data_IF_580649898094
#
_entry.id   IF_580649898094
#
_cell.length_a   1.000
_cell.length_b   1.000
_cell.length_c   1.000
_cell.angle_alpha   90.00
_cell.angle_beta   90.00
_cell.angle_gamma   90.00
#
_symmetry.space_group_name_H-M   'P 1'
#
loop_
_entity.id
_entity.type
_entity.pdbx_description
1 polymer ?
#
# COMPACT_ATOMS: atom_id res chain seq x y z
N UNK A 1 45.26 47.32 -10.66
CA UNK A 1 45.84 46.77 -9.44
C UNK A 1 44.29 46.99 -9.14
N UNK A 2 43.64 44.99 -9.13
CA UNK A 2 42.69 45.21 -8.16
C UNK A 2 41.53 45.42 -7.89
N UNK A 3 40.00 44.92 -8.13
CA UNK A 3 38.79 44.71 -7.80
C UNK A 3 37.93 44.41 -6.77
N UNK A 4 37.59 45.26 -5.94
CA UNK A 4 36.72 45.02 -4.59
C UNK A 4 35.82 45.45 -4.82
N UNK A 5 34.57 44.44 -5.44
CA UNK A 5 32.83 44.38 -5.12
C UNK A 5 32.49 44.03 -3.81
N UNK A 6 32.27 44.04 -2.72
CA UNK A 6 31.43 43.58 -1.69
C UNK A 6 30.04 43.00 -2.03
N UNK A 7 29.40 42.03 -2.53
CA UNK A 7 27.76 41.95 -2.53
C UNK A 7 28.09 41.03 -1.51
N UNK A 8 27.16 41.21 0.02
CA UNK A 8 26.91 40.47 0.79
C UNK A 8 25.50 39.52 0.27
N UNK A 9 25.72 38.40 0.01
CA UNK A 9 24.99 37.50 -0.47
C UNK A 9 23.79 36.81 1.12
N UNK A 10 22.90 37.62 0.91
CA UNK A 10 21.95 37.09 1.98
C UNK A 10 21.83 35.67 2.07
N UNK A 11 21.89 34.67 2.70
CA UNK A 11 22.21 32.89 2.64
C UNK A 11 20.31 32.69 2.86
N UNK A 12 19.82 32.92 1.52
CA UNK A 12 18.15 32.48 2.00
C UNK A 12 18.80 30.59 1.91
N UNK A 13 18.84 29.78 3.04
CA UNK A 13 18.63 28.58 3.02
C UNK A 13 17.52 27.89 2.93
N UNK A 14 17.13 28.29 1.33
CA UNK A 14 15.30 27.48 1.27
C UNK A 14 15.63 25.75 1.40
N UNK A 15 15.11 25.60 2.67
CA UNK A 15 14.84 24.22 2.62
C UNK A 15 14.34 23.84 1.36
N UNK A 16 15.00 22.94 0.51
CA UNK A 16 14.84 21.74 -0.85
C UNK A 16 14.16 20.50 0.02
N UNK A 17 12.90 20.68 0.11
CA UNK A 17 11.94 19.91 0.03
C UNK A 17 12.33 18.44 -0.66
N UNK A 18 13.45 17.55 -0.76
CA UNK A 18 13.46 16.05 -1.61
C UNK A 18 12.15 15.75 -1.20
N UNK A 19 11.20 15.88 -1.66
CA UNK A 19 10.26 15.00 -2.08
C UNK A 19 10.41 13.55 -2.51
N UNK A 20 11.49 12.82 -2.46
CA UNK A 20 11.54 11.70 -3.06
C UNK A 20 10.31 10.50 -2.71
N UNK A 21 9.85 10.69 -4.28
CA UNK A 21 8.31 9.91 -4.28
C UNK A 21 8.33 8.57 -3.58
N UNK A 22 7.67 8.59 -2.37
CA UNK A 22 7.94 7.51 -1.59
C UNK A 22 8.02 5.85 -2.66
N UNK A 23 6.91 5.60 -3.52
CA UNK A 23 7.14 4.35 -4.37
C UNK A 23 8.82 4.38 -5.23
N UNK A 24 10.06 5.49 -4.83
CA UNK A 24 11.17 4.82 -5.31
C UNK A 24 12.32 4.59 -4.30
N UNK A 25 11.20 5.11 -3.33
CA UNK A 25 12.05 4.16 -1.65
C UNK A 25 12.47 2.96 -2.16
N UNK A 26 13.37 2.51 -1.93
CA UNK A 26 13.59 1.01 -1.75
C UNK A 26 12.69 -0.33 -1.25
N UNK A 27 12.40 0.57 0.01
CA UNK A 27 11.60 -0.20 1.11
C UNK A 27 9.87 -0.25 0.49
N UNK A 28 9.69 1.27 -0.39
CA UNK A 28 8.05 1.03 -1.48
C UNK A 28 8.63 0.29 -2.33
N UNK A 29 9.50 0.08 -3.15
CA UNK A 29 9.55 -1.20 -4.42
C UNK A 29 9.66 -2.30 -3.45
N UNK A 30 10.16 -2.83 -2.25
CA UNK A 30 10.07 -4.56 -1.52
C UNK A 30 8.67 -4.56 -1.23
N UNK A 31 7.77 -4.04 -1.06
CA UNK A 31 6.20 -3.79 -0.52
C UNK A 31 5.82 -3.96 -1.80
N UNK A 32 5.55 -3.11 -2.77
CA UNK A 32 4.69 -2.76 -4.00
C UNK A 32 5.92 -3.01 -5.36
N UNK A 33 6.51 -4.22 -5.50
CA UNK A 33 7.52 -3.74 -6.96
C UNK A 33 6.65 -3.48 -8.09
N UNK A 34 7.51 -3.24 -8.69
CA UNK A 34 7.71 -2.71 -10.53
C UNK A 34 6.27 -3.95 -11.02
N UNK A 35 6.55 -4.90 -10.95
CA UNK A 35 5.89 -6.13 -11.81
C UNK A 35 4.25 -6.33 -11.06
N UNK A 36 4.50 -5.61 -9.68
CA UNK A 36 2.71 -6.16 -9.33
C UNK A 36 2.01 -4.72 -9.38
N UNK A 37 2.75 -3.60 -9.73
CA UNK A 37 2.14 -2.45 -9.84
C UNK A 37 1.79 -2.64 -11.22
N UNK A 38 2.30 -2.93 -12.51
CA UNK A 38 1.65 -3.08 -13.88
C UNK A 38 0.39 -3.75 -13.79
N UNK A 39 0.65 -4.68 -13.12
CA UNK A 39 -0.42 -5.82 -13.09
C UNK A 39 -1.68 -5.15 -12.07
N UNK A 40 -1.92 -4.77 -11.28
CA UNK A 40 -2.56 -3.77 -10.37
C UNK A 40 -3.87 -3.76 -10.81
N UNK A 41 -5.23 -4.21 -10.39
CA UNK A 41 -6.47 -3.83 -11.17
C UNK A 41 -6.66 -2.10 -10.57
N UNK A 42 -7.15 -1.56 -11.37
CA UNK A 42 -7.39 -0.05 -11.27
C UNK A 42 -8.66 0.05 -10.08
N UNK A 43 -8.71 0.53 -8.83
CA UNK A 43 -9.65 0.87 -7.76
C UNK A 43 -11.22 0.43 -8.32
N UNK A 44 -12.07 -0.43 -7.83
CA UNK A 44 -13.54 -0.59 -8.07
C UNK A 44 -13.56 -1.50 -9.51
N UNK A 45 -12.27 -2.19 -9.61
CA UNK A 45 -12.68 -2.86 -11.11
C UNK A 45 -12.83 -4.62 -10.68
N UNK A 46 -12.60 -4.59 -9.52
CA UNK A 46 -12.77 -6.04 -9.23
C UNK A 46 -14.16 -5.98 -7.82
N UNK A 47 -15.01 -5.02 -8.02
CA UNK A 47 -16.43 -4.67 -6.78
C UNK A 47 -17.53 -5.70 -7.11
N UNK A 48 -17.87 -5.87 -8.36
CA UNK A 48 -18.74 -7.08 -8.86
C UNK A 48 -18.53 -8.19 -8.39
N UNK A 49 -16.59 -8.91 -8.26
CA UNK A 49 -16.47 -10.05 -8.09
C UNK A 49 -16.60 -10.68 -6.75
N UNK A 50 -17.04 -10.00 -5.56
CA UNK A 50 -17.27 -10.01 -4.41
C UNK A 50 -15.98 -11.23 -4.01
N UNK A 51 -16.38 -12.32 -3.63
CA UNK A 51 -15.31 -13.40 -2.99
C UNK A 51 -14.56 -13.91 -4.04
N UNK A 52 -15.05 -13.47 -5.13
CA UNK A 52 -14.03 -14.18 -6.32
C UNK A 52 -12.85 -13.26 -6.21
N UNK A 53 -13.37 -12.17 -6.10
CA UNK A 53 -12.05 -11.06 -6.03
C UNK A 53 -10.40 -11.46 -6.04
N UNK A 54 -9.41 -11.21 -6.38
CA UNK A 54 -8.21 -11.70 -6.53
C UNK A 54 -7.11 -11.01 -5.93
N UNK A 55 -6.78 -11.18 -4.94
CA UNK A 55 -5.47 -10.57 -3.89
C UNK A 55 -4.13 -11.10 -4.80
N UNK A 56 -3.65 -9.85 -5.35
CA UNK A 56 -2.22 -10.01 -5.48
C UNK A 56 -1.12 -9.70 -5.05
N UNK A 57 -0.99 -9.45 -4.14
CA UNK A 57 -0.32 -9.48 -2.79
C UNK A 57 -0.53 -9.52 -1.60
N UNK A 58 -0.03 -10.19 -0.47
CA UNK A 58 -0.14 -10.18 0.94
C UNK A 58 0.93 -9.44 1.41
N UNK A 59 0.71 -8.66 2.26
CA UNK A 59 2.00 -7.94 3.82
C UNK A 59 1.66 -8.54 5.04
N UNK A 60 2.53 -8.42 5.55
CA UNK A 60 2.27 -9.12 7.43
C UNK A 60 3.24 -8.53 8.02
N UNK A 61 2.66 -8.32 9.22
CA UNK A 61 4.12 -7.83 10.49
C UNK A 61 4.74 -9.35 10.25
N UNK A 62 5.47 -9.01 11.15
CA UNK A 62 6.66 -10.43 11.21
C UNK A 62 5.85 -11.45 12.48
N UNK A 63 5.22 -10.67 13.68
CA UNK A 63 4.47 -11.26 14.32
C UNK A 63 2.93 -11.79 13.90
N UNK A 64 2.84 -11.56 12.82
CA UNK A 64 1.10 -12.11 12.20
C UNK A 64 -0.22 -11.30 12.96
N UNK A 65 0.25 -9.88 13.58
CA UNK A 65 -0.53 -9.63 14.15
C UNK A 65 -1.22 -8.67 13.59
N UNK A 66 -0.89 -8.25 12.37
CA UNK A 66 -1.96 -7.46 11.36
C UNK A 66 -1.28 -8.30 9.92
N UNK A 67 -2.50 -8.62 9.09
CA UNK A 67 -2.13 -8.57 7.85
C UNK A 67 -2.74 -7.75 6.45
N UNK A 68 -2.58 -7.94 5.56
CA UNK A 68 -3.34 -7.33 4.07
C UNK A 68 -2.98 -7.66 2.85
N UNK A 69 -4.31 -8.56 2.26
CA UNK A 69 -4.28 -8.36 1.19
C UNK A 69 -4.49 -7.55 -0.21
N UNK A 70 -3.64 -6.87 -0.59
CA UNK A 70 -4.35 -6.23 -1.52
C UNK A 70 -5.04 -6.68 -2.95
N UNK A 71 -6.20 -6.21 -3.32
CA UNK A 71 -6.71 -6.61 -4.30
C UNK A 71 -6.36 -5.80 -5.73
N UNK A 72 -6.78 -4.26 -5.51
CA UNK A 72 -6.79 -3.18 -6.28
C UNK A 72 -5.75 -1.90 -5.66
N UNK A 73 -5.61 -0.87 -6.23
CA UNK A 73 -5.01 0.66 -6.61
C UNK A 73 -5.11 1.28 -7.32
N UNK A 74 -4.52 2.30 -7.20
CA UNK A 74 -4.19 3.75 -7.94
C UNK A 74 -3.33 4.56 -7.47
N UNK A 75 -2.03 4.81 -8.56
CA UNK A 75 -1.00 5.61 -8.06
C UNK A 75 -1.73 7.39 -7.74
N UNK A 76 -0.78 7.73 -6.92
CA UNK A 76 -1.10 9.18 -6.60
C UNK A 76 0.17 9.81 -7.50
N UNK A 77 0.17 10.57 -8.10
CA UNK A 77 0.66 11.30 -9.12
C UNK A 77 1.38 12.73 -8.79
N UNK A 78 2.10 13.10 -8.97
CA UNK A 78 2.33 14.83 -9.45
C UNK A 78 2.15 15.19 -10.35
N UNK A 79 1.77 16.52 -10.82
CA UNK A 79 1.41 16.82 -11.93
C UNK A 79 2.69 16.64 -12.86
N UNK A 80 3.25 16.47 -13.07
CA UNK A 80 4.89 15.79 -14.03
C UNK A 80 4.72 14.39 -14.15
N UNK A 81 3.42 13.55 -13.71
CA UNK A 81 3.10 12.71 -13.73
C UNK A 81 3.53 11.55 -13.32
N UNK A 82 4.97 11.45 -11.99
CA UNK A 82 5.07 10.71 -11.12
C UNK A 82 4.43 10.35 -9.84
N UNK A 83 5.00 9.32 -9.92
CA UNK A 83 3.89 8.54 -8.60
C UNK A 83 4.59 9.00 -7.70
N UNK A 84 3.87 9.70 -6.75
CA UNK A 84 4.05 9.50 -5.38
C UNK A 84 4.22 8.70 -4.22
N UNK A 85 2.64 7.98 -4.30
CA UNK A 85 2.28 7.14 -3.61
C UNK A 85 0.89 6.42 -3.79
N UNK A 86 0.86 5.22 -3.43
CA UNK A 86 -0.69 4.01 -3.72
C UNK A 86 -1.43 4.07 -3.15
N UNK A 87 -2.93 4.55 -3.36
CA UNK A 87 -3.87 4.58 -2.30
C UNK A 87 -4.67 3.11 -3.49
N UNK A 88 -4.61 1.94 -1.98
CA UNK A 88 -5.14 0.22 -2.13
C UNK A 88 -5.87 0.12 -1.63
N UNK A 89 -6.58 -0.92 -2.06
CA UNK A 89 -8.18 -1.67 -1.75
C UNK A 89 -7.71 -2.71 -1.67
N UNK A 90 -8.17 -3.48 -0.10
CA UNK A 90 -7.89 -4.85 -0.07
C UNK A 90 -8.50 -5.23 0.85
N UNK A 91 -8.70 -6.66 1.82
CA UNK A 91 -8.59 -7.00 3.03
C UNK A 91 -7.76 -6.71 3.83
N UNK A 92 -7.96 -6.29 5.35
CA UNK A 92 -6.84 -6.01 6.48
C UNK A 92 -7.69 -7.01 7.58
N UNK A 93 -6.55 -7.94 8.19
CA UNK A 93 -6.48 -9.10 8.97
C UNK A 93 -5.80 -8.39 10.28
N UNK A 94 -6.50 -8.39 11.50
CA UNK A 94 -5.87 -8.44 12.45
C UNK A 94 -6.91 -8.43 13.91
N UNK A 95 -7.24 -7.66 14.30
CA UNK A 95 -8.22 -7.44 15.97
C UNK A 95 -9.79 -8.36 14.94
N UNK A 96 -9.53 -7.88 13.54
CA UNK A 96 -10.89 -8.32 12.62
C UNK A 96 -10.76 -8.71 11.19
N UNK A 97 -11.58 -8.74 10.74
CA UNK A 97 -11.54 -8.71 9.17
C UNK A 97 -12.08 -7.49 8.63
N UNK A 98 -11.89 -6.79 7.88
CA UNK A 98 -12.20 -5.45 7.26
C UNK A 98 -12.09 -5.00 5.53
N UNK A 99 -12.68 -5.51 4.71
CA UNK A 99 -12.33 -4.46 3.96
C UNK A 99 -12.30 -2.92 3.69
N UNK A 100 -11.09 -2.18 3.49
CA UNK A 100 -10.31 -0.48 3.63
C UNK A 100 -9.46 -0.49 2.51
N UNK A 101 -9.46 1.03 2.14
CA UNK A 101 -8.30 1.99 1.54
C UNK A 101 -7.30 1.83 2.62
N UNK A 102 -6.43 1.87 2.20
CA UNK A 102 -5.03 2.21 2.61
C UNK A 102 -3.74 2.94 1.85
N UNK A 103 -2.87 3.91 2.13
CA UNK A 103 -2.01 4.18 1.24
C UNK A 103 -0.55 3.06 1.86
N UNK A 104 0.07 2.95 0.71
CA UNK A 104 1.43 2.09 1.05
C UNK A 104 2.12 2.54 2.20
N UNK A 105 2.35 4.35 1.82
CA UNK A 105 3.12 4.95 2.98
C UNK A 105 2.09 4.15 4.47
N UNK A 106 1.27 4.43 4.93
CA UNK A 106 1.08 4.06 5.89
C UNK A 106 1.24 3.38 6.30
N UNK A 107 1.02 2.29 5.71
CA UNK A 107 2.04 0.16 5.61
C UNK A 107 3.13 0.43 5.98
N UNK A 108 3.86 0.93 5.08
CA UNK A 108 5.64 1.13 5.45
C UNK A 108 5.83 1.91 6.87
N UNK A 109 5.02 2.75 7.24
CA UNK A 109 5.20 3.51 8.53
C UNK A 109 4.47 2.47 9.69
N UNK A 110 3.79 1.23 9.38
CA UNK A 110 3.24 0.89 10.56
C UNK A 110 4.47 0.08 11.13
N UNK A 111 4.12 -0.37 12.27
CA UNK A 111 4.94 -1.36 13.33
C UNK A 111 3.98 -1.58 14.01
N UNK A 112 4.16 -3.04 14.53
CA UNK A 112 3.58 -3.90 15.56
C UNK A 112 3.95 -3.50 16.95
N UNK A 113 3.09 -4.02 17.64
CA UNK A 113 3.11 -3.57 19.33
C UNK A 113 4.98 -3.82 19.78
N UNK A 114 5.49 -4.60 18.82
CA UNK A 114 7.04 -5.45 19.47
C UNK A 114 7.66 -4.31 18.75
N UNK A 115 7.75 -3.47 17.62
CA UNK A 115 8.38 -2.47 16.71
C UNK A 115 8.39 -3.03 15.26
N UNK A 116 8.09 -4.56 14.76
CA UNK A 116 8.41 -5.07 13.85
C UNK A 116 7.53 -4.46 13.07
N UNK A 117 8.35 -4.73 11.32
CA UNK A 117 8.20 -3.92 10.08
C UNK A 117 7.15 -4.78 9.59
N UNK A 118 6.17 -4.03 8.84
CA UNK A 118 5.42 -4.99 7.93
C UNK A 118 6.24 -5.18 6.77
N UNK A 119 6.37 -6.98 6.33
CA UNK A 119 7.17 -7.67 5.28
C UNK A 119 6.14 -7.88 3.90
N UNK A 120 6.78 -8.02 2.72
CA UNK A 120 5.77 -8.83 1.27
C UNK A 120 6.06 -10.22 1.64
N UNK A 121 5.03 -11.01 1.75
CA UNK A 121 5.34 -12.51 1.12
C UNK A 121 5.88 -12.49 0.22
N UNK A 122 7.17 -13.19 0.05
CA UNK A 122 7.92 -13.30 -1.33
C UNK A 122 7.38 -14.64 -2.17
N UNK A 123 6.50 -15.35 -1.25
CA UNK A 123 6.46 -16.60 -1.80
C UNK A 123 4.45 -16.64 -1.92
N UNK A 124 4.19 -15.92 -2.37
CA UNK A 124 2.60 -15.32 -2.21
C UNK A 124 2.60 -15.52 -3.93
N UNK A 125 0.85 -16.18 -4.03
CA UNK A 125 0.58 -16.58 -5.45
C UNK A 125 -0.69 -15.68 -5.20
N UNK A 126 -1.41 -14.80 -6.04
CA UNK A 126 -2.39 -14.57 -6.23
C UNK A 126 -3.72 -15.49 -6.26
N UNK A 127 -4.46 -14.79 -5.13
CA UNK A 127 -5.57 -16.14 -4.28
C UNK A 127 -7.03 -15.14 -4.32
N UNK A 128 -7.95 -15.79 -4.48
CA UNK A 128 -9.24 -15.59 -4.54
C UNK A 128 -9.48 -15.00 -2.68
N UNK A 129 -10.29 -14.43 -2.44
CA UNK A 129 -10.92 -13.47 -1.11
C UNK A 129 -11.55 -14.63 -0.22
N UNK A 130 -11.96 -15.25 -1.08
CA UNK A 130 -12.71 -16.93 -0.68
C UNK A 130 -12.08 -17.55 -0.04
N UNK A 131 -11.10 -17.63 -1.10
CA UNK A 131 -10.07 -18.90 -0.41
C UNK A 131 -9.37 -18.16 0.62
N UNK A 132 -9.74 -17.27 0.88
CA UNK A 132 -8.50 -16.51 1.71
C UNK A 132 -9.45 -15.98 3.44
N UNK A 133 -10.55 -15.61 3.38
CA UNK A 133 -11.36 -15.60 4.21
C UNK A 133 -12.48 -15.83 3.94
N UNK A 134 -13.28 -17.12 4.06
CA UNK A 134 -14.49 -17.89 3.24
C UNK A 134 -15.75 -17.42 4.41
N UNK A 135 -14.99 -17.53 5.46
CA UNK A 135 -16.21 -16.48 6.88
C UNK A 135 -16.98 -15.71 6.02
N UNK A 136 -16.12 -14.41 5.55
CA UNK A 136 -16.88 -13.17 4.80
C UNK A 136 -17.81 -13.48 3.31
N UNK A 137 -17.76 -14.84 2.76
CA UNK A 137 -18.36 -14.64 1.64
C UNK A 137 -19.66 -15.97 1.96
N UNK A 138 -19.30 -16.61 3.11
CA UNK A 138 -20.87 -17.56 3.18
C UNK A 138 -22.12 -16.97 3.45
N UNK A 139 -22.79 -17.15 2.12
CA UNK A 139 -24.25 -17.04 2.35
C UNK A 139 -24.45 -17.01 3.66
N UNK A 140 -25.35 -16.25 4.07
CA UNK A 140 -26.23 -16.29 5.58
C UNK A 140 -27.66 -17.46 4.52
N UNK A 141 -27.31 -18.61 4.64
CA UNK A 141 -28.01 -19.77 4.77
C UNK A 141 -28.99 -20.47 5.95
N UNK A 142 -28.25 -19.70 6.86
CA UNK A 142 -29.27 -20.05 8.14
C UNK A 142 -29.85 -18.37 8.52
N UNK A 143 -31.11 -18.08 8.55
CA UNK A 143 -31.92 -17.29 9.06
C UNK A 143 -33.25 -17.41 8.42
N UNK A 144 -33.79 -18.64 8.20
CA UNK A 144 -35.43 -18.66 7.26
C UNK A 144 -35.74 -19.93 7.61
N UNK A 145 -36.02 -20.35 9.00
CA UNK A 145 -36.45 -21.12 9.84
C UNK A 145 -36.06 -20.34 11.24
N UNK A 146 -36.86 -20.86 12.40
CA UNK A 146 -38.44 -20.81 13.12
C UNK A 146 -38.68 -19.44 13.06
#
# INVERSE_FOLDING_TARGET
>A
MTRRCQSSRGNNSGAKANGKALSSTGRGQRLLPYAIRENLPILGSQRRLGGRAKALVRWSTLDGSREWYVTEGSARRTPDGNAVDYLLYGLVVGQGRKFDYFWLSDVMMHHSPGGMRVERDSRWRPKRLDEIAPQMFRSQDKEQED
#
